data_IF_243107076302
#
_entry.id   IF_243107076302
#
_cell.length_a   1.000
_cell.length_b   1.000
_cell.length_c   1.000
_cell.angle_alpha   90.00
_cell.angle_beta   90.00
_cell.angle_gamma   90.00
#
_symmetry.space_group_name_H-M   'P 1'
#
loop_
_entity.id
_entity.type
_entity.pdbx_description
1 polymer ?
#
# COMPACT_ATOMS: atom_id res chain seq x y z
N UNK A 1 -10.91 20.34 -4.01
CA UNK A 1 -10.71 19.95 -2.58
C UNK A 1 -9.55 21.29 -2.84
N UNK A 2 -9.56 21.73 -1.48
CA UNK A 2 -8.45 22.58 -1.34
C UNK A 2 -6.95 21.96 -0.66
N UNK A 3 -5.53 22.36 -1.58
CA UNK A 3 -4.44 22.03 -1.03
C UNK A 3 -4.29 22.11 0.85
N UNK A 4 -5.43 22.43 0.89
CA UNK A 4 -5.72 22.61 2.89
C UNK A 4 -6.20 21.08 3.41
N UNK A 5 -6.18 20.48 2.49
CA UNK A 5 -7.02 19.02 2.95
C UNK A 5 -5.79 18.04 2.74
N UNK A 6 -4.88 18.48 2.17
CA UNK A 6 -3.85 17.30 2.29
C UNK A 6 -2.62 16.93 2.75
N UNK A 7 -2.10 16.01 3.17
CA UNK A 7 -1.03 15.78 4.42
C UNK A 7 -0.57 14.89 3.39
N UNK A 8 1.08 15.32 3.32
CA UNK A 8 1.99 14.11 2.52
C UNK A 8 3.54 14.18 3.65
N UNK A 9 4.17 12.98 3.58
CA UNK A 9 5.30 13.01 4.20
C UNK A 9 6.21 13.69 3.33
N UNK A 10 6.78 13.39 2.15
CA UNK A 10 7.46 14.19 0.79
C UNK A 10 6.79 14.32 -0.48
N UNK A 11 7.32 14.83 -1.36
CA UNK A 11 6.74 15.54 -2.60
C UNK A 11 7.71 14.94 -3.25
N UNK A 12 7.66 14.33 -4.37
CA UNK A 12 8.89 14.20 -5.18
C UNK A 12 9.32 15.46 -5.82
N UNK A 13 10.99 15.87 -5.56
CA UNK A 13 11.57 16.86 -6.55
C UNK A 13 11.90 16.69 -7.82
N UNK A 14 11.60 15.22 -8.63
CA UNK A 14 12.10 15.41 -9.85
C UNK A 14 11.67 13.50 -10.22
N UNK A 15 11.93 13.63 -11.56
CA UNK A 15 11.61 12.31 -12.11
C UNK A 15 12.61 11.06 -11.87
N UNK A 16 13.51 11.63 -11.18
CA UNK A 16 14.60 10.84 -10.78
C UNK A 16 14.02 9.61 -9.59
N UNK A 17 13.06 10.21 -9.11
CA UNK A 17 12.44 9.13 -7.74
C UNK A 17 13.11 10.11 -6.34
N UNK A 18 12.79 9.47 -5.42
CA UNK A 18 13.17 9.46 -3.95
C UNK A 18 14.62 9.38 -4.03
N UNK A 19 15.35 10.30 -3.38
CA UNK A 19 16.62 10.23 -2.92
C UNK A 19 17.03 8.56 -2.29
N UNK A 20 17.92 8.07 -3.34
CA UNK A 20 18.92 7.01 -2.10
C UNK A 20 18.81 7.90 -0.79
N UNK A 21 19.30 6.45 0.00
CA UNK A 21 19.48 6.51 1.41
C UNK A 21 21.04 7.04 1.13
N UNK A 22 21.52 7.80 1.02
CA UNK A 22 23.05 7.82 1.01
C UNK A 22 23.50 8.73 2.57
N UNK A 23 24.47 7.93 2.44
CA UNK A 23 25.65 7.85 3.88
C UNK A 23 25.57 9.49 3.58
N UNK A 24 25.04 10.38 5.09
CA UNK A 24 26.25 11.85 5.03
C UNK A 24 26.13 11.97 6.32
N UNK A 25 27.88 12.53 6.58
CA UNK A 25 28.11 13.10 7.84
C UNK A 25 27.35 14.09 7.92
N UNK A 26 26.92 14.70 9.60
CA UNK A 26 27.05 16.11 10.30
C UNK A 26 25.89 16.54 9.86
N UNK A 27 25.75 17.66 10.60
CA UNK A 27 24.21 18.42 10.35
C UNK A 27 24.21 20.04 10.29
N UNK A 28 23.44 20.71 9.61
CA UNK A 28 22.67 21.79 9.47
C UNK A 28 21.71 22.02 9.09
N UNK A 29 20.72 23.33 10.17
CA UNK A 29 19.50 24.29 9.75
C UNK A 29 18.12 23.28 9.23
N UNK A 30 17.20 23.38 10.69
CA UNK A 30 16.00 23.47 10.39
C UNK A 30 14.99 22.73 10.17
N UNK A 31 13.53 23.01 10.38
CA UNK A 31 12.44 22.37 10.55
C UNK A 31 11.89 21.84 9.08
N UNK A 32 12.69 21.91 8.02
CA UNK A 32 12.32 20.68 7.17
C UNK A 32 13.74 19.94 6.64
N UNK A 33 14.71 19.61 7.54
CA UNK A 33 15.82 18.15 7.79
C UNK A 33 14.96 17.32 7.77
N UNK A 34 13.29 17.27 8.67
CA UNK A 34 12.65 16.06 9.01
C UNK A 34 12.13 14.85 7.80
N UNK A 35 11.84 16.23 6.78
CA UNK A 35 10.84 15.49 5.38
C UNK A 35 11.60 15.23 4.42
N UNK A 36 13.28 15.53 3.96
CA UNK A 36 13.87 14.76 3.14
C UNK A 36 14.40 13.27 3.60
N UNK A 37 14.67 12.98 4.61
CA UNK A 37 15.34 11.79 5.63
C UNK A 37 14.40 10.65 6.11
N UNK A 38 13.21 10.74 6.24
CA UNK A 38 12.24 9.96 6.36
C UNK A 38 11.70 8.82 5.67
N UNK A 39 11.41 9.71 4.14
CA UNK A 39 10.85 8.92 2.82
C UNK A 39 12.36 8.68 2.22
N UNK A 40 13.13 7.62 1.86
CA UNK A 40 13.71 7.23 0.95
C UNK A 40 13.19 6.11 0.34
N UNK A 41 14.10 5.83 -0.90
CA UNK A 41 13.68 4.68 -2.04
C UNK A 41 13.19 3.22 -1.29
N UNK A 42 14.43 3.11 -1.14
CA UNK A 42 14.78 1.57 -0.09
C UNK A 42 13.65 1.45 0.96
N UNK A 43 13.48 2.52 2.50
CA UNK A 43 12.12 2.66 2.93
C UNK A 43 10.46 2.01 2.32
N UNK A 44 10.32 3.04 1.63
CA UNK A 44 9.34 3.09 0.68
C UNK A 44 9.12 1.82 0.09
N UNK A 45 10.03 1.49 -0.92
CA UNK A 45 9.91 0.07 -1.30
C UNK A 45 9.71 -1.42 -0.81
N UNK A 46 10.58 -1.17 0.60
CA UNK A 46 10.31 -2.27 1.62
C UNK A 46 9.02 -1.90 2.22
N UNK A 47 8.28 -1.14 2.61
CA UNK A 47 7.00 -0.64 3.00
C UNK A 47 6.04 -1.20 1.89
N UNK A 48 6.15 -0.90 0.70
CA UNK A 48 4.92 -1.32 -0.45
C UNK A 48 5.24 -2.90 -0.37
N UNK A 49 6.41 -3.85 0.03
CA UNK A 49 6.60 -4.89 -0.14
C UNK A 49 5.82 -5.73 1.61
N UNK A 50 5.36 -4.99 2.52
CA UNK A 50 5.54 -5.29 3.89
C UNK A 50 5.81 -5.00 5.39
N UNK A 51 7.26 -4.17 4.84
CA UNK A 51 7.76 -4.13 6.59
C UNK A 51 6.56 -2.89 7.29
N UNK A 52 6.16 -3.98 8.38
CA UNK A 52 6.20 -3.08 9.28
C UNK A 52 6.57 -2.04 10.12
N UNK A 53 7.97 -2.66 9.90
CA UNK A 53 8.38 -1.39 10.78
C UNK A 53 8.70 0.49 10.14
N UNK A 54 8.58 0.03 8.61
CA UNK A 54 8.73 1.33 7.83
C UNK A 54 7.27 1.53 8.12
N UNK A 55 6.48 0.71 7.83
CA UNK A 55 4.93 1.38 7.62
C UNK A 55 4.48 1.73 9.12
N UNK A 56 4.94 1.69 10.43
CA UNK A 56 4.65 2.41 11.73
C UNK A 56 5.29 3.73 11.50
N UNK A 57 7.17 3.78 11.23
CA UNK A 57 7.46 5.05 11.08
C UNK A 57 6.68 5.69 9.94
N UNK A 58 5.83 5.49 9.37
CA UNK A 58 5.38 6.42 7.80
C UNK A 58 4.07 6.73 8.53
N UNK A 59 3.71 5.65 9.17
CA UNK A 59 2.05 6.05 10.22
C UNK A 59 2.45 6.89 11.18
N UNK A 60 2.79 6.91 11.66
CA UNK A 60 3.69 7.79 12.89
C UNK A 60 3.95 9.03 12.54
N UNK A 61 4.45 9.54 11.81
CA UNK A 61 4.71 10.36 11.22
C UNK A 61 3.55 11.41 10.76
N UNK A 62 2.65 10.88 9.75
CA UNK A 62 1.52 10.84 9.13
C UNK A 62 0.76 11.60 10.57
N UNK A 63 0.28 10.85 11.11
CA UNK A 63 -0.24 10.94 12.61
C UNK A 63 0.15 12.58 13.41
N UNK A 64 1.35 12.24 13.46
CA UNK A 64 2.09 13.56 14.02
C UNK A 64 1.72 14.92 13.23
N UNK A 65 1.43 15.30 12.02
CA UNK A 65 1.22 16.35 10.91
C UNK A 65 -0.16 16.24 11.17
N UNK A 66 -1.04 15.35 10.95
CA UNK A 66 -2.32 15.49 11.10
C UNK A 66 -2.74 16.20 12.27
N UNK A 67 -2.38 15.65 13.57
CA UNK A 67 -2.62 16.49 14.52
C UNK A 67 -2.54 17.34 14.91
N UNK A 68 -1.70 18.13 14.48
CA UNK A 68 -1.29 19.53 14.38
C UNK A 68 -2.69 20.31 13.88
N UNK A 69 -3.27 19.93 12.74
CA UNK A 69 -4.08 20.52 11.88
C UNK A 69 -5.60 20.30 11.96
N UNK A 70 -5.89 19.13 12.78
CA UNK A 70 -7.19 18.51 12.99
C UNK A 70 -7.96 19.28 13.81
N UNK A 71 -9.45 19.94 14.07
CA UNK A 71 -10.17 20.72 14.78
C UNK A 71 -10.43 19.16 15.83
N UNK A 72 -10.93 19.84 17.01
CA UNK A 72 -11.82 18.92 18.07
C UNK A 72 -12.97 18.51 17.96
N UNK A 73 -12.99 17.65 16.72
CA UNK A 73 -14.42 16.70 16.31
C UNK A 73 -14.18 15.73 15.86
N UNK A 74 -15.19 14.52 16.10
CA UNK A 74 -14.50 13.47 15.82
C UNK A 74 -14.01 12.60 15.02
N UNK A 75 -12.95 11.94 14.70
CA UNK A 75 -12.61 11.68 12.93
C UNK A 75 -12.54 9.83 12.73
N UNK A 76 -13.06 9.68 11.38
CA UNK A 76 -12.95 8.18 11.19
C UNK A 76 -11.45 8.13 10.30
N UNK A 77 -10.98 6.92 9.98
CA UNK A 77 -9.72 6.77 9.18
C UNK A 77 -10.19 5.79 8.76
N UNK A 78 -9.40 5.90 7.12
CA UNK A 78 -9.47 4.83 6.07
C UNK A 78 -8.45 4.72 5.35
N UNK A 79 -8.22 3.80 4.36
CA UNK A 79 -7.25 3.22 3.17
C UNK A 79 -8.00 3.49 1.90
N UNK A 80 -7.69 3.22 0.73
CA UNK A 80 -7.71 2.96 -0.50
C UNK A 80 -8.56 1.50 -0.43
N UNK A 81 -9.43 1.76 -1.17
CA UNK A 81 -10.12 0.16 -1.29
C UNK A 81 -9.83 -0.91 -1.36
N UNK A 82 -9.75 -2.02 -1.05
CA UNK A 82 -10.06 -3.50 -1.32
C UNK A 82 -10.61 -4.52 -1.30
N UNK A 83 -10.94 -5.74 -2.21
CA UNK A 83 -12.10 -6.72 -1.71
C UNK A 83 -11.45 -7.10 -0.50
N UNK A 84 -10.27 -8.26 -0.83
CA UNK A 84 -10.14 -9.48 0.29
C UNK A 84 -8.59 -9.21 0.30
N UNK A 85 -7.50 -8.87 -0.62
CA UNK A 85 -6.42 -8.72 -0.43
C UNK A 85 -5.82 -7.59 -0.14
N UNK A 86 -5.12 -6.99 0.92
CA UNK A 86 -4.96 -5.48 1.43
C UNK A 86 -4.29 -5.04 0.74
N UNK A 87 -4.05 -3.42 0.41
CA UNK A 87 -3.03 -2.61 -0.04
C UNK A 87 -1.96 -2.54 0.81
N UNK A 88 -0.69 -1.97 0.35
CA UNK A 88 0.45 -1.37 1.10
C UNK A 88 0.02 -0.46 2.27
N UNK A 89 -0.81 0.23 1.96
CA UNK A 89 -1.28 1.35 2.76
C UNK A 89 -2.21 0.87 3.66
N UNK A 90 -2.74 -0.21 3.76
CA UNK A 90 -3.93 -0.23 4.90
C UNK A 90 -2.67 -1.01 6.07
N UNK A 91 -1.52 -1.65 5.66
CA UNK A 91 -0.46 -1.31 6.75
C UNK A 91 0.13 0.06 7.59
N UNK A 92 -0.37 0.82 7.31
CA UNK A 92 -0.55 2.61 8.06
C UNK A 92 -1.75 2.56 8.84
N UNK A 93 -2.81 1.66 8.38
CA UNK A 93 -4.59 2.84 8.76
C UNK A 93 -3.94 2.05 11.05
N UNK A 94 -3.69 0.64 11.07
CA UNK A 94 -3.52 0.72 12.79
C UNK A 94 -2.72 1.48 13.52
N UNK A 95 -0.94 1.97 13.07
CA UNK A 95 -0.39 2.14 13.74
C UNK A 95 -0.83 4.14 13.52
N UNK A 96 -1.47 4.53 12.28
CA UNK A 96 -1.69 5.81 12.78
C UNK A 96 -3.14 6.09 13.38
N UNK A 97 -3.99 5.15 13.71
CA UNK A 97 -4.98 5.62 14.69
C UNK A 97 -4.25 5.41 16.15
N UNK A 98 -3.49 4.80 16.50
CA UNK A 98 -3.00 4.32 17.29
C UNK A 98 -2.41 5.64 17.73
N UNK A 99 -1.18 6.21 16.88
CA UNK A 99 -0.40 7.36 17.18
C UNK A 99 -1.30 8.39 17.39
N UNK A 100 -2.54 8.23 16.56
CA UNK A 100 -3.32 9.82 16.55
C UNK A 100 -4.12 10.10 18.12
N UNK A 101 -4.96 8.61 18.36
CA UNK A 101 -5.30 8.65 20.05
C UNK A 101 -4.63 9.08 20.61
N UNK A 102 -3.06 8.95 21.05
CA UNK A 102 -1.90 9.19 21.84
C UNK A 102 -1.77 10.52 21.36
N UNK A 103 -1.69 11.32 20.94
CA UNK A 103 -1.39 12.93 20.12
C UNK A 103 -2.49 13.81 20.52
N UNK A 104 -3.94 13.12 20.28
CA UNK A 104 -5.01 13.91 20.70
C UNK A 104 -5.67 12.65 21.50
N UNK A 105 -6.01 12.66 22.85
CA UNK A 105 -6.48 12.13 23.66
C UNK A 105 -8.03 12.62 23.91
N UNK A 106 -8.34 14.11 23.36
CA UNK A 106 -9.59 14.55 23.31
C UNK A 106 -10.47 13.85 21.73
N UNK A 107 -9.72 13.53 21.29
CA UNK A 107 -10.47 13.05 20.09
C UNK A 107 -10.71 11.86 20.28
N UNK A 108 -12.19 11.45 19.60
CA UNK A 108 -12.80 10.31 19.07
C UNK A 108 -12.04 9.66 17.56
N UNK A 109 -11.36 8.73 17.43
CA UNK A 109 -10.82 8.30 16.44
C UNK A 109 -11.31 7.18 16.17
N UNK A 110 -12.06 6.99 14.71
CA UNK A 110 -12.60 5.63 14.78
C UNK A 110 -11.73 4.83 13.36
N UNK A 111 -12.18 4.09 12.84
CA UNK A 111 -11.13 3.30 11.56
C UNK A 111 -12.88 2.58 10.78
N UNK A 112 -12.51 2.61 9.79
CA UNK A 112 -13.78 2.15 8.69
C UNK A 112 -12.62 1.58 7.44
N UNK A 113 -13.25 0.80 6.72
CA UNK A 113 -12.51 -0.13 5.21
C UNK A 113 -13.42 0.76 4.56
N UNK A 114 -13.48 0.64 3.20
CA UNK A 114 -13.96 0.93 1.62
C UNK A 114 -13.59 -0.35 1.35
N UNK A 115 -15.11 -1.26 1.32
CA UNK A 115 -15.21 -2.30 0.26
C UNK A 115 -14.99 -2.15 -1.24
N UNK A 116 -13.92 -3.49 -1.73
CA UNK A 116 -14.30 -2.79 -3.58
C UNK A 116 -14.90 -3.94 -3.78
N UNK A 117 -16.25 -3.69 -4.54
CA UNK A 117 -17.00 -4.59 -4.66
C UNK A 117 -16.90 -5.44 -6.20
N UNK A 118 -16.28 -4.32 -6.91
CA UNK A 118 -15.91 -5.36 -8.38
C UNK A 118 -14.92 -6.02 -8.71
N UNK A 119 -14.49 -6.90 -9.26
CA UNK A 119 -13.13 -7.62 -9.54
C UNK A 119 -13.01 -6.46 -10.61
N UNK A 120 -10.88 -6.36 -10.14
CA UNK A 120 -10.67 -5.55 -11.11
C UNK A 120 -10.17 -6.24 -12.46
N UNK A 121 -11.26 -5.50 -14.00
CA UNK A 121 -11.25 -5.71 -14.92
C UNK A 121 -9.40 -5.98 -14.57
N UNK A 122 -8.93 -7.47 -15.07
CA UNK A 122 -7.43 -7.76 -15.12
C UNK A 122 -6.22 -6.54 -15.77
N UNK A 123 -5.40 -6.95 -14.71
CA UNK A 123 -4.33 -5.98 -16.15
C UNK A 123 -3.99 -4.49 -15.61
N UNK A 124 -4.17 -3.60 -14.77
CA UNK A 124 -3.61 -2.18 -14.74
C UNK A 124 -2.57 -2.39 -15.21
N UNK A 125 -1.55 -2.72 -15.29
CA UNK A 125 -0.13 -2.99 -16.17
C UNK A 125 -0.59 -2.76 -17.74
N UNK A 126 -1.41 -3.44 -17.91
CA UNK A 126 -1.50 -3.48 -19.49
C UNK A 126 -2.95 -2.42 -20.64
N UNK A 127 -3.35 -1.66 -19.46
CA UNK A 127 -4.56 -1.10 -19.92
C UNK A 127 -3.86 0.35 -20.31
N UNK A 128 -4.88 1.03 -21.71
CA UNK A 128 -4.34 2.64 -22.03
C UNK A 128 -4.30 3.43 -20.67
N UNK A 129 -4.04 4.68 -20.80
CA UNK A 129 -4.12 5.67 -19.93
C UNK A 129 -6.00 5.57 -19.55
N UNK A 130 -6.39 5.75 -20.91
CA UNK A 130 -8.08 5.85 -21.44
C UNK A 130 -8.69 4.68 -20.19
N UNK A 131 -8.22 3.47 -20.82
CA UNK A 131 -8.94 2.36 -19.52
C UNK A 131 -8.81 2.48 -18.26
N UNK A 132 -7.72 2.77 -17.59
CA UNK A 132 -7.20 3.22 -16.17
C UNK A 132 -8.07 4.36 -16.32
N UNK A 133 -8.24 4.79 -17.03
CA UNK A 133 -9.32 6.28 -16.14
C UNK A 133 -10.75 5.84 -16.12
N UNK A 134 -11.11 4.49 -16.20
CA UNK A 134 -12.54 3.91 -16.27
C UNK A 134 -12.77 2.64 -15.26
N UNK A 135 -11.06 2.18 -14.70
CA UNK A 135 -11.03 0.81 -14.38
C UNK A 135 -11.61 0.92 -12.64
N UNK A 136 -12.04 1.90 -12.04
CA UNK A 136 -12.91 1.89 -10.69
C UNK A 136 -13.72 2.97 -10.92
N UNK A 137 -15.23 2.91 -10.73
CA UNK A 137 -16.25 3.72 -10.59
C UNK A 137 -16.60 3.48 -9.26
N UNK A 138 -17.23 5.07 -8.91
CA UNK A 138 -17.53 5.20 -7.25
C UNK A 138 -18.38 3.88 -7.16
N UNK A 139 -19.56 3.48 -7.74
CA UNK A 139 -20.30 2.63 -7.90
C UNK A 139 -19.36 1.32 -7.41
N UNK A 140 -18.27 0.74 -7.88
CA UNK A 140 -17.67 -0.65 -7.03
C UNK A 140 -16.85 -0.25 -5.65
N UNK A 141 -17.39 1.11 -5.18
CA UNK A 141 -17.16 1.05 -3.61
C UNK A 141 -17.94 1.43 -2.49
N UNK A 142 -17.68 1.09 -1.52
CA UNK A 142 -18.91 0.93 -0.37
C UNK A 142 -17.94 1.31 0.58
N UNK A 143 -18.62 2.03 1.18
CA UNK A 143 -17.88 1.94 3.40
C UNK A 143 -18.31 0.93 3.82
N UNK A 144 -17.69 0.10 4.86
CA UNK A 144 -18.35 -0.68 5.25
C UNK A 144 -19.13 -0.29 6.60
N UNK A 145 -18.88 0.81 6.68
CA UNK A 145 -20.22 1.62 8.03
C UNK A 145 -21.17 2.94 7.48
N UNK A 146 -22.07 3.32 8.05
CA UNK A 146 -22.26 4.31 7.72
C UNK A 146 -21.37 5.58 8.85
N UNK A 147 -21.42 6.44 7.36
CA UNK A 147 -20.01 7.91 7.77
C UNK A 147 -20.65 8.66 7.12
N UNK A 148 -21.82 8.98 7.23
CA UNK A 148 -22.89 10.08 7.24
C UNK A 148 -22.55 11.65 8.26
N UNK A 149 -22.02 12.85 7.26
CA UNK A 149 -21.46 13.45 8.33
C UNK A 149 -20.26 13.92 9.33
N UNK A 150 -19.53 12.61 8.82
CA UNK A 150 -17.83 12.47 9.01
C UNK A 150 -17.14 12.92 8.86
N UNK A 151 -15.65 13.41 9.41
CA UNK A 151 -14.78 13.24 8.98
C UNK A 151 -14.00 12.18 8.95
N UNK A 152 -13.50 12.40 7.51
CA UNK A 152 -12.38 11.85 7.11
C UNK A 152 -11.38 11.78 6.75
N UNK A 153 -10.38 10.73 7.20
CA UNK A 153 -8.85 10.51 6.84
C UNK A 153 -8.70 9.81 6.16
N UNK A 154 -8.30 9.90 5.04
CA UNK A 154 -8.06 8.98 3.53
C UNK A 154 -6.39 8.84 3.84
N UNK A 155 -5.75 7.65 4.26
CA UNK A 155 -4.51 7.15 4.09
C UNK A 155 -3.88 6.72 2.68
N UNK A 156 -3.08 7.09 1.72
CA UNK A 156 -2.67 6.16 0.82
C UNK A 156 -0.57 6.45 0.79
N UNK A 157 -0.52 5.33 -0.07
CA UNK A 157 0.65 5.18 -0.12
C UNK A 157 1.37 6.35 -0.98
N UNK A 158 0.79 6.73 -2.18
CA UNK A 158 1.32 7.82 -3.15
C UNK A 158 0.49 8.33 -3.98
N UNK A 159 0.28 9.45 -3.96
CA UNK A 159 -0.62 10.10 -4.85
C UNK A 159 0.30 9.96 -6.29
N UNK A 160 -0.55 9.73 -7.48
CA UNK A 160 -0.30 9.57 -8.93
C UNK A 160 -0.77 10.44 -9.46
N UNK A 161 -2.12 9.75 -9.77
CA UNK A 161 -2.96 10.64 -11.23
C UNK A 161 -4.28 10.91 -10.57
N UNK A 162 -4.25 10.77 -9.79
CA UNK A 162 -5.61 11.37 -8.77
C UNK A 162 -6.97 10.05 -9.16
N UNK A 163 -6.91 9.46 -10.19
CA UNK A 163 -7.70 8.49 -10.34
C UNK A 163 -8.41 7.54 -9.44
N UNK A 164 -7.45 7.35 -8.29
CA UNK A 164 -8.11 6.07 -7.30
C UNK A 164 -8.89 7.24 -5.87
N UNK A 165 -8.03 8.94 -6.13
CA UNK A 165 -8.39 9.73 -5.21
C UNK A 165 -9.86 10.30 -5.97
N UNK A 166 -9.97 10.36 -7.00
CA UNK A 166 -11.45 10.97 -7.38
C UNK A 166 -12.62 9.58 -7.17
N UNK A 167 -12.02 8.34 -7.33
CA UNK A 167 -13.28 7.08 -7.14
C UNK A 167 -13.53 7.14 -5.54
N UNK A 168 -12.42 7.32 -4.68
CA UNK A 168 -12.56 7.58 -3.37
C UNK A 168 -13.45 8.14 -2.73
N UNK A 169 -13.16 9.68 -3.25
CA UNK A 169 -13.67 10.94 -3.11
C UNK A 169 -15.72 10.97 -3.61
N UNK A 170 -15.62 10.57 -4.56
CA UNK A 170 -17.26 10.49 -4.99
C UNK A 170 -17.67 9.39 -4.09
N UNK A 171 -16.97 8.36 -3.36
CA UNK A 171 -17.60 7.42 -3.10
C UNK A 171 -17.64 8.33 -1.54
N UNK A 172 -17.41 8.66 -0.89
CA UNK A 172 -17.00 9.26 0.39
C UNK A 172 -17.63 10.37 0.39
N UNK A 173 -18.40 11.33 -0.80
CA UNK A 173 -19.19 12.49 -0.64
C UNK A 173 -20.22 12.28 -1.03
N UNK A 174 -20.36 10.91 -1.63
CA UNK A 174 -22.18 10.09 -2.23
C UNK A 174 -22.87 9.55 -0.87
N UNK A 175 -21.71 8.83 0.12
CA UNK A 175 -21.73 8.45 1.47
C UNK A 175 -22.59 9.75 2.54
N UNK A 176 -21.91 10.93 2.43
CA UNK A 176 -22.43 12.31 2.70
C UNK A 176 -21.35 12.21 3.78
N UNK A 177 -20.51 12.21 3.72
CA UNK A 177 -19.06 12.57 4.47
C UNK A 177 -18.68 14.74 4.18
N UNK A 178 -18.76 14.69 5.40
CA UNK A 178 -18.92 16.52 5.92
C UNK A 178 -17.17 16.88 5.35
N UNK A 179 -16.42 16.38 5.56
CA UNK A 179 -14.83 16.71 5.32
C UNK A 179 -14.15 15.71 5.25
N UNK A 180 -12.97 15.82 4.07
CA UNK A 180 -12.19 14.75 3.51
C UNK A 180 -11.18 15.43 3.65
N UNK A 181 -9.89 14.69 4.14
CA UNK A 181 -8.61 14.92 3.99
C UNK A 181 -7.66 13.74 3.36
N UNK A 182 -6.76 13.63 2.90
CA UNK A 182 -5.92 12.74 1.86
C UNK A 182 -4.84 12.93 2.18
N UNK A 183 -3.87 12.13 3.39
CA UNK A 183 -2.58 11.86 3.84
C UNK A 183 -1.58 10.89 3.32
N UNK A 184 -0.64 11.33 2.27
CA UNK A 184 0.37 10.31 1.13
C UNK A 184 1.57 10.08 2.29
N UNK A 185 1.95 9.26 1.92
CA UNK A 185 3.63 8.76 2.24
C UNK A 185 4.59 9.44 1.22
N UNK A 186 3.68 9.43 0.16
CA UNK A 186 4.36 10.37 -1.31
C UNK A 186 3.44 11.00 -1.87
N UNK A 187 3.69 12.25 -2.10
CA UNK A 187 3.04 13.09 -3.12
C UNK A 187 4.01 13.00 -4.54
N UNK A 188 3.60 12.45 -5.79
CA UNK A 188 4.07 12.26 -7.35
C UNK A 188 3.14 12.79 -7.88
N UNK A 189 2.22 13.55 -7.87
CA UNK A 189 0.98 14.28 -8.72
C UNK A 189 1.86 15.16 -9.91
N UNK A 190 3.12 15.88 -9.46
CA UNK A 190 3.80 16.27 -10.30
C UNK A 190 3.89 15.56 -11.75
N UNK A 191 4.58 13.96 -11.39
CA UNK A 191 4.90 13.47 -12.28
C UNK A 191 3.87 12.34 -12.83
N UNK A 192 2.68 12.58 -13.14
CA UNK A 192 1.67 11.76 -13.04
C UNK A 192 1.15 11.00 -14.82
N UNK A 193 2.11 11.70 -15.66
CA UNK A 193 2.73 11.25 -16.93
C UNK A 193 4.12 9.96 -17.10
N UNK A 194 4.46 9.64 -15.67
CA UNK A 194 6.22 9.10 -16.10
C UNK A 194 6.08 8.00 -15.10
N UNK A 195 5.51 6.79 -15.62
CA UNK A 195 5.38 5.44 -15.21
C UNK A 195 6.46 5.03 -14.61
N UNK A 196 7.18 5.40 -14.84
CA UNK A 196 8.58 4.57 -14.73
C UNK A 196 9.06 5.15 -12.96
N UNK A 197 8.96 6.76 -12.67
CA UNK A 197 8.92 7.17 -11.04
C UNK A 197 8.26 6.29 -10.34
N UNK A 198 6.90 5.76 -10.44
CA UNK A 198 6.28 4.84 -9.64
C UNK A 198 7.53 2.98 -9.63
N UNK A 199 7.45 2.96 -10.94
CA UNK A 199 8.18 1.38 -11.12
C UNK A 199 9.82 1.60 -10.20
N UNK A 200 10.42 2.79 -10.69
CA UNK A 200 12.10 2.71 -9.49
C UNK A 200 11.60 2.97 -7.74
N UNK A 201 10.59 3.44 -7.29
CA UNK A 201 10.25 3.58 -6.11
C UNK A 201 9.73 2.09 -5.72
N UNK A 202 9.13 1.59 -5.90
CA UNK A 202 8.78 0.14 -6.13
C UNK A 202 9.64 -0.91 -6.13
N UNK A 203 10.42 -0.70 -6.90
CA UNK A 203 11.56 -1.60 -6.89
C UNK A 203 12.94 -1.62 -6.43
N UNK A 204 13.41 -0.01 -5.53
CA UNK A 204 14.65 0.10 -5.17
C UNK A 204 15.25 -0.88 -4.09
N UNK A 205 14.01 -1.81 -3.30
CA UNK A 205 15.08 -2.50 -2.33
C UNK A 205 14.56 -4.30 -2.38
N UNK A 206 14.04 -4.49 -3.71
CA UNK A 206 13.70 -5.41 -4.55
C UNK A 206 14.40 -5.91 -5.47
N UNK A 207 15.67 -6.51 -5.43
CA UNK A 207 16.04 -7.71 -6.94
C UNK A 207 15.83 -8.97 -7.18
N UNK A 208 15.25 -9.72 -5.71
CA UNK A 208 15.01 -11.03 -5.98
C UNK A 208 14.19 -11.73 -4.93
N UNK A 209 14.27 -13.20 -4.57
CA UNK A 209 13.06 -14.21 -3.97
C UNK A 209 14.15 -13.33 -2.59
N UNK A 210 15.36 -13.86 -2.42
CA UNK A 210 15.63 -13.55 -1.32
C UNK A 210 15.59 -12.35 -0.66
N UNK A 211 15.29 -10.36 -1.26
CA UNK A 211 14.74 -9.57 -0.43
C UNK A 211 12.96 -9.86 0.13
N UNK A 212 12.30 -10.68 -0.75
CA UNK A 212 11.07 -10.59 -0.09
C UNK A 212 11.14 -11.50 0.92
N UNK A 213 12.26 -12.68 1.40
CA UNK A 213 12.27 -13.44 2.17
C UNK A 213 12.83 -12.70 3.40
N UNK A 214 13.86 -12.06 2.90
CA UNK A 214 14.25 -10.91 4.50
C UNK A 214 13.56 -10.08 4.62
N UNK A 215 12.61 -9.55 3.88
CA UNK A 215 11.45 -8.43 4.61
C UNK A 215 10.26 -9.20 5.09
N UNK A 216 10.26 -10.41 4.55
CA UNK A 216 8.74 -11.45 5.27
C UNK A 216 9.19 -11.99 6.80
N UNK A 217 10.62 -12.41 6.83
CA UNK A 217 11.24 -12.60 8.23
C UNK A 217 10.98 -11.51 9.09
N UNK A 218 10.53 -10.61 9.31
CA UNK A 218 10.65 -9.24 9.68
C UNK A 218 9.15 -9.97 10.86
N UNK A 219 9.26 -9.90 12.05
CA UNK A 219 8.59 -10.12 13.22
C UNK A 219 7.34 -9.55 13.17
N UNK A 220 7.10 -8.76 12.18
CA UNK A 220 5.63 -7.90 12.39
C UNK A 220 5.50 -7.90 10.82
N UNK A 221 6.18 -8.55 10.19
CA UNK A 221 5.39 -8.48 8.76
C UNK A 221 4.19 -8.68 8.27
N UNK A 222 3.58 -7.80 7.41
CA UNK A 222 2.11 -7.57 7.14
C UNK A 222 2.08 -7.76 5.29
N UNK A 223 1.75 -9.21 5.03
CA UNK A 223 1.58 -9.62 3.20
C UNK A 223 0.56 -8.74 3.33
N UNK A 224 0.39 -8.16 1.44
CA UNK A 224 -0.11 -7.44 0.95
C UNK A 224 -0.41 -7.85 -0.48
N UNK A 225 -0.99 -7.04 -1.26
CA UNK A 225 -1.04 -7.56 -2.61
C UNK A 225 -0.20 -7.46 -3.40
N UNK A 226 0.83 -6.35 -3.06
CA UNK A 226 1.88 -6.31 -3.89
C UNK A 226 2.90 -7.57 -3.74
N UNK A 227 3.47 -7.87 -2.54
CA UNK A 227 4.21 -9.24 -2.17
C UNK A 227 3.39 -10.24 -2.92
N UNK A 228 2.59 -10.69 -3.19
CA UNK A 228 1.72 -11.68 -3.78
C UNK A 228 2.25 -11.57 -5.28
N UNK A 229 1.68 -10.43 -6.04
CA UNK A 229 1.96 -9.85 -7.49
C UNK A 229 3.76 -10.25 -7.56
N UNK A 230 3.95 -9.94 -6.80
CA UNK A 230 6.00 -10.23 -7.18
C UNK A 230 6.25 -10.91 -6.89
N UNK A 231 5.73 -11.89 -6.41
CA UNK A 231 6.26 -13.65 -5.83
C UNK A 231 5.71 -14.06 -7.11
N UNK A 232 4.64 -14.19 -7.55
CA UNK A 232 4.13 -15.12 -8.71
C UNK A 232 4.65 -14.18 -9.81
N UNK A 233 5.47 -13.06 -9.95
CA UNK A 233 6.57 -12.91 -11.37
C UNK A 233 7.95 -13.10 -11.16
N UNK A 234 8.24 -13.83 -9.95
CA UNK A 234 9.47 -14.03 -10.02
C UNK A 234 10.01 -15.38 -11.15
N UNK A 235 11.24 -15.14 -11.76
CA UNK A 235 11.76 -16.42 -12.66
C UNK A 235 11.79 -17.55 -11.45
N UNK A 236 11.45 -18.86 -12.43
CA UNK A 236 10.47 -20.03 -11.94
C UNK A 236 11.80 -21.15 -10.70
N UNK A 237 12.89 -20.76 -11.36
CA UNK A 237 14.56 -21.11 -10.19
C UNK A 237 14.06 -20.00 -8.90
N UNK A 238 13.51 -18.93 -9.02
CA UNK A 238 13.76 -17.73 -7.53
C UNK A 238 12.58 -18.34 -7.05
N UNK A 239 11.32 -18.43 -7.87
CA UNK A 239 9.99 -18.63 -6.98
C UNK A 239 9.63 -20.19 -6.01
N UNK A 240 10.81 -21.31 -6.76
CA UNK A 240 10.63 -22.47 -6.13
C UNK A 240 11.93 -22.51 -4.73
N UNK A 241 13.15 -21.47 -4.91
CA UNK A 241 13.85 -21.07 -3.57
C UNK A 241 12.79 -20.34 -2.62
N UNK A 242 11.78 -19.87 -3.05
CA UNK A 242 10.94 -18.84 -2.41
C UNK A 242 10.22 -19.75 -1.44
N UNK A 243 9.30 -20.92 -2.31
CA UNK A 243 8.60 -21.34 -1.99
C UNK A 243 9.49 -22.71 -0.94
N UNK A 244 10.27 -22.82 -1.08
CA UNK A 244 11.34 -23.84 -0.42
C UNK A 244 11.37 -23.41 0.92
N UNK A 245 11.68 -22.01 1.11
CA UNK A 245 12.27 -21.08 1.93
C UNK A 245 11.37 -20.30 2.99
N UNK A 246 10.48 -20.49 2.41
CA UNK A 246 9.17 -18.89 3.23
C UNK A 246 8.41 -20.26 3.83
N UNK A 247 7.77 -19.35 5.39
CA UNK A 247 7.10 -19.75 5.97
C UNK A 247 5.72 -20.18 5.83
N UNK A 248 5.38 -21.70 6.58
CA UNK A 248 4.19 -22.34 6.02
C UNK A 248 3.22 -21.34 6.19
N UNK A 249 2.71 -20.42 7.00
CA UNK A 249 1.84 -19.58 7.19
C UNK A 249 2.01 -18.22 6.39
N UNK A 250 3.34 -18.04 5.86
CA UNK A 250 2.77 -16.84 4.73
C UNK A 250 2.98 -17.56 3.38
N UNK A 251 3.00 -19.10 2.89
CA UNK A 251 2.79 -19.97 1.85
C UNK A 251 1.40 -19.93 2.09
N UNK A 252 0.28 -20.28 3.06
CA UNK A 252 -0.97 -20.17 3.42
C UNK A 252 -1.93 -19.43 3.01
N UNK A 253 -1.27 -18.27 3.26
CA UNK A 253 -1.42 -16.36 3.17
C UNK A 253 -1.79 -16.52 1.62
N UNK A 254 -0.33 -16.52 0.65
CA UNK A 254 -0.26 -16.36 -0.66
C UNK A 254 -1.22 -17.32 -1.15
N UNK A 255 -1.38 -18.52 -1.02
CA UNK A 255 -2.70 -19.51 -1.10
C UNK A 255 -3.80 -18.60 -1.53
N UNK A 256 -3.86 -18.59 -0.34
CA UNK A 256 -5.45 -18.06 -0.02
C UNK A 256 -5.46 -16.67 -1.00
N UNK A 257 -4.27 -16.04 -1.43
CA UNK A 257 -4.29 -14.55 -1.64
C UNK A 257 -4.69 -14.68 -3.53
N UNK A 258 -4.31 -15.68 -3.72
CA UNK A 258 -3.66 -15.96 -5.22
C UNK A 258 -5.13 -16.16 -5.61
N UNK A 259 -6.23 -16.95 -4.42
CA UNK A 259 -7.78 -17.44 -4.90
C UNK A 259 -8.38 -15.83 -4.95
N UNK A 260 -8.08 -15.18 -3.76
CA UNK A 260 -9.36 -13.91 -3.51
C UNK A 260 -9.11 -12.84 -4.41
N UNK A 261 -7.72 -12.83 -4.89
CA UNK A 261 -7.79 -11.95 -6.13
C UNK A 261 -7.75 -12.28 -7.60
N UNK A 262 -8.68 -13.74 -7.38
CA UNK A 262 -8.04 -14.25 -8.70
C UNK A 262 -7.80 -14.11 -9.80
N UNK A 263 -5.98 -14.62 -9.37
CA UNK A 263 -4.98 -14.39 -10.20
C UNK A 263 -4.97 -15.31 -11.61
N UNK A 264 -5.70 -16.34 -11.51
CA UNK A 264 -5.98 -16.95 -12.65
C UNK A 264 -6.16 -16.64 -13.65
N UNK A 265 -7.20 -15.31 -13.56
CA UNK A 265 -8.05 -15.02 -14.47
C UNK A 265 -7.37 -13.80 -15.12
N UNK A 266 -6.54 -13.17 -14.37
CA UNK A 266 -5.68 -11.83 -14.84
C UNK A 266 -4.21 -12.25 -16.03
N UNK A 267 -4.40 -12.33 -16.95
CA UNK A 267 -3.35 -12.47 -17.89
C UNK A 267 -2.16 -12.45 -17.57
N UNK A 268 -1.65 -11.10 -17.16
CA UNK A 268 -0.36 -10.79 -16.37
C UNK A 268 0.19 -11.83 -15.88
N UNK A 269 -0.68 -12.54 -14.62
CA UNK A 269 -0.04 -13.74 -13.82
C UNK A 269 -1.22 -14.99 -14.33
N UNK A 270 -1.95 -15.07 -15.09
CA UNK A 270 -2.58 -16.83 -15.30
C UNK A 270 -1.67 -17.94 -15.47
N UNK A 271 -0.51 -17.59 -16.30
CA UNK A 271 0.53 -18.69 -16.49
C UNK A 271 1.11 -19.12 -15.03
N UNK A 272 1.29 -17.77 -14.14
CA UNK A 272 2.55 -17.93 -12.85
C UNK A 272 1.90 -18.56 -11.93
N UNK A 273 0.51 -18.80 -11.84
CA UNK A 273 -0.47 -19.12 -10.64
C UNK A 273 -0.18 -20.81 -11.15
N UNK A 274 -0.21 -20.51 -12.43
CA UNK A 274 -0.17 -22.25 -12.46
C UNK A 274 1.31 -22.83 -12.10
N UNK A 275 1.86 -22.23 -12.52
CA UNK A 275 3.50 -22.55 -11.87
C UNK A 275 3.38 -22.46 -10.13
N UNK A 276 2.73 -21.41 -9.82
CA UNK A 276 3.21 -22.16 -8.35
C UNK A 276 1.90 -23.19 -7.72
N UNK A 277 0.64 -23.08 -8.32
CA UNK A 277 0.10 -24.31 -7.97
C UNK A 277 1.05 -25.59 -8.43
N UNK A 278 1.96 -25.98 -9.47
CA UNK A 278 2.52 -27.23 -9.82
C UNK A 278 3.82 -27.05 -8.65
N UNK A 279 4.44 -25.69 -8.27
CA UNK A 279 5.67 -26.34 -7.20
C UNK A 279 5.08 -26.59 -6.00
N UNK A 280 4.09 -26.07 -5.06
CA UNK A 280 3.04 -26.07 -4.18
C UNK A 280 2.93 -27.08 -4.05
N UNK A 281 2.48 -27.94 -5.09
CA UNK A 281 1.75 -29.67 -4.86
C UNK A 281 3.47 -30.03 -5.27
N UNK A 282 4.29 -30.26 -5.54
CA UNK A 282 5.11 -30.80 -5.81
C UNK A 282 5.91 -31.03 -4.12
N UNK A 283 6.10 -29.78 -3.41
CA UNK A 283 6.49 -29.51 -1.77
C UNK A 283 5.86 -30.38 -1.39
N UNK A 284 4.51 -30.65 -1.10
CA UNK A 284 3.50 -31.08 -0.01
C UNK A 284 3.43 -32.90 -0.52
N UNK A 285 4.11 -33.02 -1.62
CA UNK A 285 4.10 -34.61 -1.91
C UNK A 285 5.56 -35.18 -1.44
N UNK A 286 6.58 -34.50 -1.30
CA UNK A 286 7.54 -34.41 -1.14
C UNK A 286 7.85 -34.41 0.56
N UNK A 287 6.32 -33.50 1.44
CA UNK A 287 6.76 -33.75 2.65
C UNK A 287 6.08 -34.73 3.15
N UNK A 288 4.79 -35.92 2.09
CA UNK A 288 4.36 -36.88 2.55
C UNK A 288 4.99 -38.46 2.47
N UNK A 289 6.38 -39.05 1.59
CA UNK A 289 7.21 -39.33 1.74
C UNK A 289 8.36 -39.85 2.98
N UNK A 290 8.22 -39.08 3.93
CA UNK A 290 9.44 -38.76 4.83
C UNK A 290 8.72 -39.20 6.32
N UNK A 291 7.63 -38.88 6.28
CA UNK A 291 6.65 -39.19 7.93
C UNK A 291 6.06 -40.80 8.04
#
# INVERSE_FOLDING_TARGET
MSERNRICLTALASADGLPDAASFDTPSAGSGLLRTTLVDAISYSRFKHGDAAVARRFASALAVLAAQRLPSRPVLVTTSAFAKVPPAAYSLLPPFVQQLRMLRPDLEVGAFRIIRNGVSNGDYSRMTIADRRGAIDAGDLTPERDIEGAFVLALDDIRVTGNHELAMDRCLVEAGVDELWHLYVVDAGGFAGAPQVESTLNEAAIDGAGDLLDIAASRRFIPNARLCRRVLSLPVDELRDFVERATPSLLGWLDAAVIHDRLHQVPAYAGRALVWDEVRAAMSDAGADVS
#
